data_IF_957943208443
#
_entry.id   IF_957943208443
#
_cell.length_a   1.000
_cell.length_b   1.000
_cell.length_c   1.000
_cell.angle_alpha   90.00
_cell.angle_beta   90.00
_cell.angle_gamma   90.00
#
_symmetry.space_group_name_H-M   'P 1'
#
loop_
_entity.id
_entity.type
_entity.pdbx_description
1 polymer ?
#
# COMPACT_ATOMS: atom_id res chain seq x y z
N UNK A 1 13.74 39.02 -10.35
CA UNK A 1 14.02 37.84 -10.68
C UNK A 1 13.47 36.95 -9.92
N UNK A 2 12.12 36.97 -9.63
CA UNK A 2 11.62 36.95 -8.39
C UNK A 2 9.68 35.69 -8.78
N UNK A 3 10.17 34.99 -10.23
CA UNK A 3 9.26 34.91 -10.78
C UNK A 3 8.92 33.22 -11.63
N UNK A 4 10.14 32.42 -11.29
CA UNK A 4 11.08 31.48 -11.86
C UNK A 4 10.65 30.15 -10.84
N UNK A 5 10.34 30.79 -9.48
CA UNK A 5 10.24 29.61 -8.16
C UNK A 5 8.84 29.08 -8.33
N UNK A 6 7.71 30.14 -8.40
CA UNK A 6 6.41 29.68 -7.93
C UNK A 6 5.93 28.68 -9.43
N UNK A 7 6.11 29.13 -10.98
CA UNK A 7 5.93 27.97 -11.62
C UNK A 7 6.49 26.97 -11.56
N UNK A 8 8.25 26.54 -11.45
CA UNK A 8 8.47 25.06 -10.86
C UNK A 8 8.72 24.23 -9.72
N UNK A 9 7.15 24.96 -8.65
CA UNK A 9 6.55 23.81 -7.63
C UNK A 9 5.23 23.10 -8.28
N UNK A 10 4.56 24.35 -8.90
CA UNK A 10 3.45 24.23 -9.83
C UNK A 10 3.55 23.13 -10.51
N UNK A 11 4.48 22.72 -11.60
CA UNK A 11 4.67 22.13 -12.43
C UNK A 11 5.30 20.65 -12.38
N UNK A 12 6.17 20.90 -10.86
CA UNK A 12 6.50 19.49 -10.05
C UNK A 12 5.01 18.99 -9.66
N UNK A 13 4.07 19.89 -9.19
CA UNK A 13 3.19 18.83 -8.35
C UNK A 13 2.30 18.74 -9.36
N UNK A 14 1.98 19.45 -10.94
CA UNK A 14 1.13 18.59 -11.80
C UNK A 14 2.14 17.43 -12.70
N UNK A 15 3.38 17.62 -12.85
CA UNK A 15 3.71 16.62 -13.03
C UNK A 15 3.58 15.12 -12.03
N UNK A 16 4.09 15.48 -10.84
CA UNK A 16 3.80 14.27 -9.80
C UNK A 16 1.95 13.57 -9.52
N UNK A 17 1.20 14.83 -10.13
CA UNK A 17 -0.40 14.12 -10.19
C UNK A 17 -0.62 13.58 -11.84
N UNK A 18 -0.23 14.45 -12.82
CA UNK A 18 -0.09 13.84 -14.02
C UNK A 18 1.13 13.23 -15.12
N UNK A 19 1.47 12.19 -13.84
CA UNK A 19 2.57 11.34 -14.40
C UNK A 19 2.74 10.71 -15.66
N UNK A 20 2.14 11.16 -16.57
CA UNK A 20 2.43 10.40 -17.76
C UNK A 20 2.70 11.36 -19.13
N UNK A 21 0.79 12.43 -18.59
CA UNK A 21 1.40 13.50 -19.46
C UNK A 21 0.64 14.93 -18.87
N UNK A 22 1.29 15.90 -18.70
CA UNK A 22 0.43 17.28 -17.88
C UNK A 22 -0.49 17.45 -18.66
N UNK A 23 -1.05 17.44 -19.66
CA UNK A 23 -1.96 18.27 -20.31
C UNK A 23 -3.47 16.81 -19.61
N UNK A 24 -2.81 15.81 -19.03
CA UNK A 24 -4.34 14.92 -18.74
C UNK A 24 -4.05 14.63 -17.26
N UNK A 25 -3.97 16.41 -16.76
CA UNK A 25 -4.17 16.34 -15.34
C UNK A 25 -5.59 16.83 -14.97
N UNK A 26 -6.64 17.40 -15.97
CA UNK A 26 -7.72 17.38 -15.76
C UNK A 26 -8.95 16.35 -15.39
N UNK A 27 -8.42 15.04 -16.31
CA UNK A 27 -8.97 13.52 -16.17
C UNK A 27 -8.45 12.42 -15.52
N UNK A 28 -7.15 13.03 -15.11
CA UNK A 28 -6.77 12.24 -13.60
C UNK A 28 -7.75 12.81 -12.54
N UNK A 29 -7.67 14.60 -12.48
CA UNK A 29 -8.56 14.65 -11.23
C UNK A 29 -9.81 14.52 -11.23
N UNK A 30 -10.45 14.49 -12.17
CA UNK A 30 -11.61 13.76 -12.87
C UNK A 30 -12.03 12.15 -12.19
N UNK A 31 -10.57 11.53 -12.46
CA UNK A 31 -10.38 10.17 -11.83
C UNK A 31 -10.62 10.38 -10.51
N UNK A 32 -10.04 11.14 -9.99
CA UNK A 32 -9.64 11.12 -8.38
C UNK A 32 -11.00 11.19 -7.69
N UNK A 33 -11.60 12.37 -8.56
CA UNK A 33 -13.20 12.66 -7.51
C UNK A 33 -14.23 11.37 -8.07
N UNK A 34 -14.38 10.78 -9.07
CA UNK A 34 -14.82 9.59 -9.40
C UNK A 34 -14.71 8.51 -8.57
N UNK A 35 -12.73 8.20 -8.25
CA UNK A 35 -12.96 7.24 -7.07
C UNK A 35 -13.48 7.93 -6.04
N UNK A 36 -13.25 8.72 -5.43
CA UNK A 36 -13.57 9.40 -4.01
C UNK A 36 -15.05 9.06 -3.95
N UNK A 37 -16.37 9.50 -4.92
CA UNK A 37 -17.36 9.28 -5.11
C UNK A 37 -17.80 7.99 -5.42
N UNK A 38 -16.70 7.04 -5.74
CA UNK A 38 -17.80 5.47 -5.81
C UNK A 38 -17.11 4.69 -4.61
N UNK A 39 -15.85 5.62 -3.92
CA UNK A 39 -15.65 4.64 -2.43
C UNK A 39 -16.45 5.31 -1.53
N UNK A 40 -17.38 6.91 -1.63
CA UNK A 40 -18.32 7.33 -0.85
C UNK A 40 -19.39 6.10 -0.83
N UNK A 41 -19.94 5.95 -2.10
CA UNK A 41 -21.35 5.40 -2.17
C UNK A 41 -21.24 3.96 -2.24
N UNK A 42 -20.14 2.86 -1.67
CA UNK A 42 -19.95 2.01 -1.74
C UNK A 42 -19.69 1.67 0.09
N UNK A 43 -19.68 3.02 0.49
CA UNK A 43 -19.85 2.76 2.30
C UNK A 43 -18.52 3.03 2.48
N UNK A 44 -17.03 3.61 1.72
CA UNK A 44 -15.44 4.11 2.65
C UNK A 44 -16.18 5.26 2.78
N UNK A 45 -15.19 5.67 3.59
CA UNK A 45 -14.64 7.23 4.06
C UNK A 45 -13.17 7.46 4.41
N UNK A 46 -12.70 7.36 5.19
CA UNK A 46 -11.37 8.19 5.14
C UNK A 46 -10.59 6.87 5.14
N UNK A 47 -10.53 5.91 5.74
CA UNK A 47 -9.71 4.35 5.64
C UNK A 47 -9.50 3.97 3.86
N UNK A 48 -10.95 4.10 3.44
CA UNK A 48 -10.95 3.82 1.84
C UNK A 48 -9.95 4.30 1.14
N UNK A 49 -10.77 5.76 1.02
CA UNK A 49 -9.72 6.58 0.57
C UNK A 49 -7.57 6.74 0.66
N UNK A 50 -7.34 6.53 1.94
CA UNK A 50 -6.09 6.80 2.71
C UNK A 50 -5.53 5.08 1.59
N UNK A 51 -6.17 4.06 1.73
CA UNK A 51 -6.30 2.54 1.45
C UNK A 51 -5.69 2.43 0.09
N UNK A 52 -6.59 3.36 -0.85
CA UNK A 52 -6.47 3.61 -2.39
C UNK A 52 -5.03 4.00 -2.63
N UNK A 53 -5.17 5.62 -1.95
CA UNK A 53 -3.75 6.37 -2.03
C UNK A 53 -2.45 5.48 -1.96
N UNK A 54 -2.61 4.68 -0.67
CA UNK A 54 -1.67 4.26 -0.43
C UNK A 54 -0.52 3.09 -1.11
N UNK A 55 -1.49 1.99 -2.09
CA UNK A 55 -1.01 0.97 -3.06
C UNK A 55 -0.44 2.03 -4.12
N UNK A 56 -1.01 2.66 -4.68
CA UNK A 56 0.23 2.90 -5.81
C UNK A 56 1.61 4.20 -5.47
N UNK A 57 1.02 4.92 -4.30
CA UNK A 57 2.31 5.57 -3.76
C UNK A 57 3.36 4.23 -3.64
N UNK A 58 3.19 3.35 -2.53
CA UNK A 58 3.76 2.10 -2.12
C UNK A 58 4.71 1.75 -3.70
N UNK A 59 3.56 1.16 -4.47
CA UNK A 59 4.34 0.91 -5.77
C UNK A 59 5.48 1.27 -6.66
N UNK A 60 4.79 2.91 -6.85
CA UNK A 60 5.77 3.96 -7.36
C UNK A 60 6.92 4.05 -6.40
N UNK A 61 6.83 3.92 -4.87
CA UNK A 61 7.76 4.14 -4.19
C UNK A 61 9.12 2.93 -4.47
N UNK A 62 8.44 1.48 -4.75
CA UNK A 62 9.35 0.93 -5.06
C UNK A 62 10.23 0.93 -6.31
N UNK A 63 9.84 1.75 -7.03
CA UNK A 63 10.51 1.71 -8.31
C UNK A 63 11.97 2.51 -8.00
N UNK A 64 11.66 3.28 -7.00
CA UNK A 64 13.20 4.16 -6.60
C UNK A 64 13.80 4.57 -5.30
N UNK A 65 13.18 3.17 -4.82
CA UNK A 65 13.12 3.72 -3.33
C UNK A 65 14.73 2.48 -3.10
N UNK A 66 16.07 3.21 -2.47
CA UNK A 66 16.90 2.22 -1.94
C UNK A 66 17.37 1.22 -1.31
N UNK A 67 17.61 0.29 -1.39
CA UNK A 67 17.96 -0.90 -0.39
C UNK A 67 19.01 -0.39 0.61
N UNK A 68 18.83 -0.07 1.63
CA UNK A 68 19.92 0.33 2.96
C UNK A 68 20.31 -1.08 3.47
N UNK A 69 21.92 -1.58 2.97
CA UNK A 69 22.29 -2.54 3.12
C UNK A 69 22.93 -2.38 5.16
N UNK A 70 22.99 -3.36 5.27
CA UNK A 70 23.33 -3.26 7.18
C UNK A 70 25.24 -3.68 7.02
N UNK A 71 25.84 -2.71 7.77
CA UNK A 71 26.98 -3.01 7.46
C UNK A 71 27.59 -4.28 8.12
N UNK A 72 28.22 -5.14 7.82
CA UNK A 72 28.59 -6.61 7.78
C UNK A 72 28.13 -7.20 7.14
N UNK A 73 26.31 -7.20 6.77
CA UNK A 73 25.40 -8.21 6.52
C UNK A 73 24.91 -7.45 4.99
N UNK A 74 26.11 -7.62 3.66
CA UNK A 74 26.04 -6.73 2.58
C UNK A 74 24.54 -7.66 2.01
N UNK A 75 24.37 -9.03 2.26
CA UNK A 75 22.84 -9.28 1.45
C UNK A 75 21.78 -9.16 2.22
N UNK A 76 21.43 -8.53 3.37
CA UNK A 76 20.72 -8.17 4.04
C UNK A 76 20.23 -6.83 4.15
N UNK A 77 20.01 -6.74 2.62
CA UNK A 77 19.10 -5.32 2.35
C UNK A 77 17.78 -4.68 3.01
N UNK A 78 17.51 -4.04 3.56
CA UNK A 78 16.55 -3.32 3.58
C UNK A 78 15.82 -2.35 3.01
N UNK A 79 14.39 -2.32 2.50
CA UNK A 79 14.21 -1.45 1.84
C UNK A 79 12.93 -0.62 2.89
N UNK A 80 12.99 0.84 3.49
CA UNK A 80 12.32 1.46 4.16
C UNK A 80 10.76 1.61 3.28
N UNK A 81 10.13 0.70 2.11
CA UNK A 81 8.74 1.13 1.87
C UNK A 81 8.17 -0.33 2.43
N UNK A 82 9.15 -1.33 2.67
CA UNK A 82 8.61 -2.44 3.59
C UNK A 82 7.86 -2.03 4.53
N UNK A 83 8.17 -0.90 4.99
CA UNK A 83 7.47 -0.80 6.85
C UNK A 83 5.97 0.35 6.15
N UNK A 84 6.12 1.17 4.66
CA UNK A 84 5.11 1.20 4.60
C UNK A 84 3.75 0.70 3.92
N UNK A 85 4.52 -0.58 3.19
CA UNK A 85 3.60 -1.70 2.93
C UNK A 85 2.93 -2.48 4.12
N UNK A 86 3.63 -2.60 5.23
CA UNK A 86 3.00 -3.11 6.37
C UNK A 86 1.85 -2.07 6.95
N UNK A 87 1.79 -0.73 6.98
CA UNK A 87 0.78 0.03 6.97
C UNK A 87 -0.12 -0.42 6.30
N UNK A 88 -0.30 -0.27 5.18
CA UNK A 88 -1.02 -0.72 3.80
C UNK A 88 -1.99 -2.50 4.38
N UNK A 89 -1.18 -2.83 4.81
CA UNK A 89 -1.99 -3.91 5.30
C UNK A 89 -3.30 -3.30 6.92
N UNK A 90 -2.26 -2.76 7.56
CA UNK A 90 -3.15 -2.47 8.59
C UNK A 90 -4.42 -1.12 8.42
N UNK A 91 -4.40 -0.73 7.52
CA UNK A 91 -4.87 0.51 6.68
C UNK A 91 -6.00 -0.57 6.03
N UNK A 92 -5.92 -1.48 5.23
CA UNK A 92 -6.72 -2.28 5.02
C UNK A 92 -7.85 -2.82 5.67
N UNK A 93 -6.83 -3.68 7.04
CA UNK A 93 -8.36 -3.70 7.89
C UNK A 93 -8.87 -2.81 8.74
N UNK A 94 -8.75 -2.13 8.53
CA UNK A 94 -9.73 -1.08 8.83
C UNK A 94 -10.63 -0.14 7.89
N UNK A 95 -10.23 -0.68 6.66
CA UNK A 95 -11.14 -0.10 5.23
C UNK A 95 -12.27 -1.20 4.91
N UNK A 96 -11.81 -2.71 5.49
CA UNK A 96 -12.89 -3.72 5.55
C UNK A 96 -13.91 -3.17 6.80
N UNK A 97 -13.37 -3.28 7.58
CA UNK A 97 -14.50 -2.78 8.80
C UNK A 97 -15.20 -1.22 7.90
N UNK A 98 -14.93 -0.48 7.21
CA UNK A 98 -15.65 0.05 6.89
C UNK A 98 -16.67 -0.38 5.72
N UNK A 99 -15.72 -0.81 5.02
CA UNK A 99 -16.58 -1.32 3.32
C UNK A 99 -16.80 -2.56 3.61
N UNK A 100 -17.06 -3.56 4.89
CA UNK A 100 -16.93 -5.16 4.76
C UNK A 100 -16.24 -5.92 3.56
N UNK A 101 -17.29 -6.57 2.40
CA UNK A 101 -16.37 -7.67 1.58
C UNK A 101 -16.34 -6.40 0.30
N UNK A 102 -16.79 -5.19 0.33
CA UNK A 102 -16.42 -4.00 -0.82
C UNK A 102 -15.19 -3.70 -0.46
N UNK A 103 -14.40 -3.93 0.53
CA UNK A 103 -12.82 -3.40 0.65
C UNK A 103 -12.52 -4.18 -1.19
N UNK A 104 -12.39 -5.12 -1.30
CA UNK A 104 -12.27 -6.14 -2.81
C UNK A 104 -12.33 -4.60 -3.88
N UNK A 105 -13.34 -4.43 -3.71
CA UNK A 105 -13.41 -2.93 -4.73
C UNK A 105 -12.40 -1.85 -4.80
N UNK A 106 -12.05 -1.52 -3.58
CA UNK A 106 -11.08 -0.80 -2.93
C UNK A 106 -9.93 -0.67 -3.34
N UNK A 107 -9.20 -1.65 -3.50
CA UNK A 107 -8.32 -2.55 -3.71
C UNK A 107 -7.86 -2.51 -5.02
N UNK A 108 -8.94 -3.19 -5.72
CA UNK A 108 -8.89 -3.09 -7.71
C UNK A 108 -8.54 -1.60 -7.76
N UNK A 109 -9.66 -0.44 -7.16
CA UNK A 109 -9.28 0.49 -7.52
C UNK A 109 -7.58 0.93 -7.10
N UNK A 110 -7.28 0.98 -6.31
CA UNK A 110 -5.94 1.03 -5.86
C UNK A 110 -4.75 0.61 -7.02
N UNK A 111 -5.08 -0.97 -7.37
CA UNK A 111 -4.21 -1.58 -8.13
C UNK A 111 -4.39 -0.73 -9.32
N UNK A 112 -5.47 -0.58 -10.16
CA UNK A 112 -5.71 0.73 -11.25
C UNK A 112 -4.89 1.80 -11.44
N UNK A 113 -5.32 2.67 -9.96
CA UNK A 113 -3.96 3.38 -10.16
C UNK A 113 -2.73 3.24 -9.96
N UNK A 114 -2.25 2.15 -9.63
CA UNK A 114 -0.95 1.52 -9.61
C UNK A 114 -0.72 1.67 -10.79
N UNK A 115 -1.33 1.02 -12.01
CA UNK A 115 -0.40 0.72 -13.42
C UNK A 115 -0.52 1.85 -14.15
N UNK A 116 -1.22 3.15 -13.42
CA UNK A 116 -0.73 4.59 -14.07
C UNK A 116 0.80 5.39 -13.66
N UNK A 117 0.67 5.48 -12.13
CA UNK A 117 2.24 5.57 -11.88
C UNK A 117 3.14 4.78 -11.30
N UNK A 118 2.97 3.42 -11.50
CA UNK A 118 4.23 2.61 -10.98
C UNK A 118 4.64 1.62 -12.16
N UNK A 119 5.65 1.24 -12.77
CA UNK A 119 6.21 0.12 -13.49
C UNK A 119 4.71 -0.80 -13.30
N UNK A 120 4.89 -1.47 -14.86
CA UNK A 120 3.81 -2.43 -15.36
C UNK A 120 4.01 -4.15 -14.18
N UNK A 121 5.52 -4.17 -14.03
CA UNK A 121 6.04 -5.33 -13.41
C UNK A 121 5.66 -5.16 -11.97
N UNK A 122 6.40 -4.05 -10.99
CA UNK A 122 5.65 -4.13 -10.08
C UNK A 122 4.79 -4.01 -9.64
N UNK A 123 3.63 -2.96 -10.60
CA UNK A 123 2.32 -3.34 -10.48
C UNK A 123 1.34 -4.82 -10.50
N UNK A 124 1.49 -5.37 -11.55
CA UNK A 124 1.37 -6.92 -11.32
C UNK A 124 1.68 -8.02 -10.15
N UNK A 125 3.01 -7.92 -9.94
CA UNK A 125 3.48 -8.35 -8.50
C UNK A 125 2.43 -8.01 -7.65
N UNK A 126 2.58 -6.94 -7.35
CA UNK A 126 1.71 -5.97 -6.07
C UNK A 126 0.16 -6.71 -6.06
N UNK A 127 -0.50 -6.38 -7.82
CA UNK A 127 -1.95 -7.00 -7.71
C UNK A 127 -2.33 -7.93 -7.18
N UNK A 128 -0.99 -9.11 -7.66
CA UNK A 128 -1.42 -10.27 -7.11
C UNK A 128 -1.00 -10.77 -5.62
N UNK A 129 -0.32 -10.07 -5.37
CA UNK A 129 0.12 -10.01 -3.50
C UNK A 129 -0.97 -9.71 -2.86
N UNK A 130 -1.12 -8.26 -3.28
CA UNK A 130 -2.23 -8.19 -2.61
C UNK A 130 -3.88 -8.54 -2.55
N UNK A 131 -3.57 -9.28 -3.85
CA UNK A 131 -5.20 -9.77 -3.83
C UNK A 131 -5.19 -11.13 -2.94
N UNK A 132 -4.17 -11.87 -2.91
CA UNK A 132 -4.40 -13.05 -2.41
C UNK A 132 -4.04 -12.61 -0.53
N UNK A 133 -3.02 -11.61 -0.56
CA UNK A 133 -3.21 -11.04 0.79
C UNK A 133 -4.92 -10.69 1.26
N UNK A 134 -5.44 -9.58 0.64
CA UNK A 134 -6.66 -9.24 1.22
C UNK A 134 -7.85 -10.37 1.37
N UNK A 135 -7.75 -11.61 0.22
CA UNK A 135 -8.99 -12.90 0.39
C UNK A 135 -8.44 -13.92 1.83
N UNK A 136 -7.18 -13.59 2.41
CA UNK A 136 -6.40 -14.50 3.62
C UNK A 136 -7.46 -13.41 4.31
N UNK A 137 -6.95 -12.24 4.66
CA UNK A 137 -7.69 -11.49 5.71
C UNK A 137 -9.41 -11.50 5.74
N UNK A 138 -9.47 -10.74 4.73
CA UNK A 138 -10.93 -11.32 4.08
C UNK A 138 -11.80 -12.62 4.72
N UNK A 139 -11.02 -13.92 4.87
CA UNK A 139 -11.30 -15.03 5.75
C UNK A 139 -11.04 -15.08 6.92
N UNK A 140 -9.85 -14.29 7.37
CA UNK A 140 -10.10 -14.27 8.80
C UNK A 140 -10.52 -13.18 9.60
N UNK A 141 -11.18 -12.23 8.73
CA UNK A 141 -12.37 -11.07 9.33
C UNK A 141 -13.55 -11.68 9.55
N UNK A 142 -14.09 -11.99 8.62
CA UNK A 142 -15.38 -13.00 8.17
C UNK A 142 -15.56 -14.20 9.56
N UNK A 143 -14.49 -15.04 9.52
CA UNK A 143 -14.64 -16.32 10.21
C UNK A 143 -14.32 -15.86 11.70
N UNK A 144 -13.54 -15.54 12.19
CA UNK A 144 -12.64 -14.91 13.41
C UNK A 144 -13.28 -13.66 14.27
N UNK A 145 -13.41 -14.23 15.85
CA UNK A 145 -14.13 -13.08 16.34
C UNK A 145 -13.16 -12.20 17.53
N UNK A 146 -11.85 -12.18 17.34
CA UNK A 146 -11.20 -11.04 18.18
C UNK A 146 -11.15 -10.19 18.33
N UNK A 147 -10.48 -9.49 19.34
CA UNK A 147 -10.57 -7.73 19.45
C UNK A 147 -9.68 -7.45 18.18
N UNK A 148 -9.77 -6.19 17.73
CA UNK A 148 -9.45 -5.26 16.62
C UNK A 148 -7.99 -5.17 16.91
N UNK A 149 -7.25 -5.29 17.60
CA UNK A 149 -5.45 -5.30 17.60
C UNK A 149 -5.05 -6.41 17.43
N UNK A 150 -5.71 -7.85 18.13
CA UNK A 150 -5.67 -9.02 17.77
C UNK A 150 -5.68 -9.40 16.13
N UNK A 151 -6.52 -8.78 15.66
CA UNK A 151 -6.71 -9.53 14.13
C UNK A 151 -6.38 -8.57 13.44
N UNK A 152 -5.79 -7.34 13.32
CA UNK A 152 -4.76 -6.41 12.86
C UNK A 152 -3.27 -6.94 13.01
N UNK A 153 -3.08 -7.99 13.84
CA UNK A 153 -1.66 -8.28 14.05
C UNK A 153 -1.29 -9.47 13.97
N UNK A 154 -3.02 -10.26 13.75
CA UNK A 154 -2.50 -11.84 13.50
C UNK A 154 -2.79 -11.86 12.03
N UNK A 155 -3.78 -10.91 11.08
CA UNK A 155 -3.76 -10.88 9.82
C UNK A 155 -2.75 -10.70 9.16
N UNK A 156 -1.19 -9.02 9.58
CA UNK A 156 -0.36 -8.80 9.01
C UNK A 156 0.53 -10.25 9.25
N UNK A 157 0.63 -10.62 10.45
CA UNK A 157 1.38 -11.93 10.52
C UNK A 157 1.01 -13.18 9.74
N UNK A 158 0.51 -13.58 8.85
CA UNK A 158 -0.30 -14.35 8.01
C UNK A 158 -0.23 -13.62 6.55
N UNK A 159 -0.82 -12.54 6.40
CA UNK A 159 -0.50 -11.41 5.22
C UNK A 159 0.93 -11.16 4.66
N UNK A 160 1.94 -11.26 5.97
CA UNK A 160 2.80 -10.33 5.24
C UNK A 160 3.89 -11.52 4.47
N UNK A 161 3.97 -12.77 5.69
CA UNK A 161 4.65 -13.45 4.40
C UNK A 161 4.25 -14.02 3.33
N UNK A 162 3.10 -14.28 2.99
CA UNK A 162 2.39 -14.24 1.62
C UNK A 162 2.37 -13.35 0.57
N UNK A 163 2.03 -12.30 1.14
CA UNK A 163 1.90 -11.11 0.63
C UNK A 163 3.68 -11.12 -0.30
N UNK A 164 4.31 -11.14 0.67
CA UNK A 164 6.08 -10.70 0.11
C UNK A 164 6.54 -11.19 -0.53
N UNK A 165 6.34 -13.14 -0.12
CA UNK A 165 6.07 -14.24 -1.48
C UNK A 165 5.83 -13.91 -2.55
N UNK A 166 4.83 -13.73 -2.73
CA UNK A 166 3.93 -13.34 -3.92
C UNK A 166 4.69 -12.02 -4.97
N UNK A 167 4.63 -11.31 -4.15
CA UNK A 167 5.06 -9.90 -4.23
C UNK A 167 6.75 -10.27 -5.24
N UNK A 168 7.69 -10.99 -4.18
CA UNK A 168 9.42 -10.94 -4.90
C UNK A 168 9.59 -11.87 -5.86
N UNK A 169 8.11 -13.01 -5.63
CA UNK A 169 8.00 -14.20 -6.59
C UNK A 169 7.86 -13.08 -8.27
N UNK A 170 7.32 -12.31 -8.27
CA UNK A 170 6.40 -11.75 -9.57
C UNK A 170 7.44 -10.58 -9.72
N UNK A 171 8.09 -9.72 -8.77
CA UNK A 171 9.17 -9.11 -9.21
C UNK A 171 10.47 -9.59 -9.32
N UNK A 172 10.66 -10.88 -9.39
CA UNK A 172 11.89 -11.69 -10.07
C UNK A 172 12.74 -11.35 -8.92
N UNK A 173 12.78 -10.78 -7.79
CA UNK A 173 13.47 -10.32 -6.68
C UNK A 173 13.78 -11.55 -5.48
N UNK A 174 12.86 -12.64 -5.23
CA UNK A 174 12.87 -13.44 -4.45
C UNK A 174 14.40 -13.89 -3.89
N UNK A 175 14.81 -14.04 -2.95
CA UNK A 175 16.04 -14.28 -2.01
C UNK A 175 15.66 -14.38 -0.34
N UNK A 176 16.21 -15.05 0.15
CA UNK A 176 16.13 -15.26 1.63
C UNK A 176 16.32 -14.53 2.09
N UNK A 177 17.34 -13.60 1.99
CA UNK A 177 17.91 -12.21 2.70
C UNK A 177 16.31 -11.19 1.98
N UNK A 178 16.11 -10.96 1.13
CA UNK A 178 15.21 -9.77 0.66
C UNK A 178 13.79 -10.38 1.31
N UNK A 179 13.31 -12.10 1.04
CA UNK A 179 12.18 -12.37 1.99
C UNK A 179 12.43 -11.69 3.56
N UNK A 180 13.27 -11.98 3.96
CA UNK A 180 13.51 -12.14 5.46
C UNK A 180 13.30 -10.60 5.78
N UNK A 181 13.73 -9.43 5.14
CA UNK A 181 13.97 -8.09 5.56
C UNK A 181 12.60 -7.70 5.43
N UNK A 182 12.06 -8.08 3.98
CA UNK A 182 10.39 -7.52 4.01
C UNK A 182 9.39 -8.05 4.49
N UNK A 183 9.54 -9.21 5.35
CA UNK A 183 8.48 -9.44 6.20
C UNK A 183 9.05 -8.80 7.35
N UNK A 184 10.03 -8.66 7.85
CA UNK A 184 10.24 -7.63 8.93
C UNK A 184 10.16 -6.09 9.07
N UNK A 185 10.07 -5.71 8.05
CA UNK A 185 10.32 -4.67 7.44
C UNK A 185 8.28 -4.42 7.80
N UNK A 186 7.67 -5.45 7.10
CA UNK A 186 5.93 -5.39 7.05
C UNK A 186 5.70 -5.41 8.65
N UNK A 187 6.09 -6.14 8.97
CA UNK A 187 5.24 -6.73 10.91
C UNK A 187 5.95 -5.55 11.51
N UNK A 188 7.09 -5.13 11.32
CA UNK A 188 7.42 -4.08 11.82
C UNK A 188 6.45 -2.58 12.17
N UNK A 189 6.06 -2.23 10.61
CA UNK A 189 5.10 -0.96 10.65
C UNK A 189 3.51 -1.63 10.82
N UNK A 190 3.12 -2.76 10.68
CA UNK A 190 2.05 -3.18 11.20
C UNK A 190 2.40 -3.30 13.12
N UNK A 191 3.33 -3.56 13.69
CA UNK A 191 3.58 -3.53 15.31
C UNK A 191 3.32 -2.12 15.77
N UNK A 192 3.76 -1.28 15.42
CA UNK A 192 3.76 0.05 15.45
C UNK A 192 2.43 1.12 15.69
N UNK A 193 1.67 0.06 14.29
CA UNK A 193 0.65 1.01 14.33
C UNK A 193 -0.93 -0.18 15.39
N UNK A 194 -0.53 -1.24 15.51
CA UNK A 194 -1.10 -1.93 16.84
C UNK A 194 -0.64 -1.75 18.10
N UNK A 195 0.46 -1.11 18.21
CA UNK A 195 1.18 -0.65 19.88
C UNK A 195 0.22 0.57 19.98
N UNK A 196 0.24 1.29 18.94
CA UNK A 196 -0.43 2.76 19.16
C UNK A 196 -1.91 2.34 19.29
N UNK A 197 -2.60 1.78 18.61
CA UNK A 197 -4.25 1.02 18.63
C UNK A 197 -4.34 1.09 20.08
N UNK A 198 -3.85 0.08 20.80
CA UNK A 198 -3.97 -0.97 21.91
C UNK A 198 -3.48 0.50 22.88
N UNK A 199 -2.35 1.33 22.88
CA UNK A 199 -2.47 2.24 24.69
C UNK A 199 -3.63 3.50 23.97
N UNK A 200 -4.24 3.52 23.08
CA UNK A 200 -6.08 3.76 22.97
C UNK A 200 -6.88 3.27 23.69
N UNK A 201 -7.11 2.22 23.88
CA UNK A 201 -7.97 1.22 24.43
C UNK A 201 -8.91 0.70 22.85
N UNK A 202 -8.59 0.69 21.84
CA UNK A 202 -9.08 -0.13 20.65
C UNK A 202 -8.69 -1.53 20.58
#
# INVERSE_FOLDING_TARGET
>A
MEDLAGTGALDALVSAIAARDPGDLPLVLLGYVLTAAALWFLGGRKWALIYVALIPFVNWSFSWAPTVHLPGLEEFGFNPVTVVTGLVLVVRDFTQREMRHKVLIAMAMGVAWSFYYAPANIALASATAFAIAELIDWALFTFTRFRLSTRVMLSSLIAAPVDTTVFLIGAGALTFPNWLMSIIGKLFGAAVVSGVMRSRGE
#
